data_IF_549027724702
#
_entry.id   IF_549027724702
#
_cell.length_a   1.000
_cell.length_b   1.000
_cell.length_c   1.000
_cell.angle_alpha   90.00
_cell.angle_beta   90.00
_cell.angle_gamma   90.00
#
_symmetry.space_group_name_H-M   'P 1'
#
loop_
_entity.id
_entity.type
_entity.pdbx_description
1 polymer ?
#
# COMPACT_ATOMS: atom_id res chain seq x y z
N UNK A 1 11.48 -4.80 -13.53
CA UNK A 1 10.37 -3.66 -14.01
C UNK A 1 10.06 -2.69 -13.07
N UNK A 2 10.89 -1.03 -12.23
CA UNK A 2 10.34 -0.46 -11.39
C UNK A 2 8.63 -0.06 -11.81
N UNK A 3 7.91 -0.01 -10.85
CA UNK A 3 6.22 0.67 -11.12
C UNK A 3 6.66 1.97 -10.58
N UNK A 4 6.28 2.70 -11.15
CA UNK A 4 6.34 4.23 -10.24
C UNK A 4 5.19 4.57 -9.74
N UNK A 5 4.98 4.59 -8.45
CA UNK A 5 3.27 4.67 -8.14
C UNK A 5 3.31 5.84 -7.37
N UNK A 6 2.63 7.12 -7.78
CA UNK A 6 2.51 7.93 -7.07
C UNK A 6 0.94 7.99 -5.71
N UNK A 7 1.55 7.48 -4.72
CA UNK A 7 0.42 6.59 -3.58
C UNK A 7 -0.05 8.51 -3.04
N UNK A 8 -1.27 8.70 -3.82
CA UNK A 8 -2.06 9.64 -3.05
C UNK A 8 -3.28 9.28 -2.15
N UNK A 9 -3.31 8.10 -1.56
CA UNK A 9 -4.47 7.16 -0.74
C UNK A 9 -3.46 6.02 -0.28
N UNK A 10 -3.43 6.05 0.57
CA UNK A 10 -2.81 4.76 1.51
C UNK A 10 -3.59 3.43 1.58
N UNK A 11 -5.46 4.17 2.14
CA UNK A 11 -6.49 3.78 3.27
C UNK A 11 -7.02 2.39 2.29
N UNK A 12 -7.20 1.18 2.69
CA UNK A 12 -8.08 0.40 1.97
C UNK A 12 -9.35 1.10 1.74
N UNK A 13 -9.88 0.49 0.52
CA UNK A 13 -11.75 0.89 0.28
C UNK A 13 -12.67 0.16 0.89
N UNK A 14 -13.39 0.29 1.81
CA UNK A 14 -14.35 -0.25 2.46
C UNK A 14 -15.07 -1.15 1.90
N UNK A 15 -16.13 -1.68 1.57
CA UNK A 15 -17.16 -2.36 0.61
C UNK A 15 -18.33 -2.78 1.78
N UNK A 16 -19.20 -1.95 1.95
CA UNK A 16 -20.56 -2.62 2.59
C UNK A 16 -21.45 -3.03 2.14
N UNK A 17 -21.26 -3.79 1.26
CA UNK A 17 -22.34 -4.60 0.26
C UNK A 17 -22.36 -6.37 0.95
N UNK A 18 -22.72 -6.47 1.99
CA UNK A 18 -22.77 -7.63 2.27
C UNK A 18 -22.63 -7.84 4.71
N UNK A 19 -23.03 -9.14 4.83
CA UNK A 19 -23.20 -9.05 6.32
C UNK A 19 -21.64 -8.33 6.79
N UNK A 20 -20.67 -8.96 6.02
CA UNK A 20 -19.52 -8.05 6.96
C UNK A 20 -18.58 -7.11 5.52
N UNK A 21 -18.03 -6.45 6.17
CA UNK A 21 -17.46 -5.24 5.31
C UNK A 21 -15.95 -5.58 5.05
N UNK A 22 -15.87 -5.62 3.36
CA UNK A 22 -14.78 -6.10 2.61
C UNK A 22 -13.84 -4.77 2.30
N UNK A 23 -12.94 -5.15 2.52
CA UNK A 23 -11.59 -4.04 2.75
C UNK A 23 -10.55 -4.32 1.20
N UNK A 24 -10.74 -3.55 0.22
CA UNK A 24 -10.16 -3.54 -1.10
C UNK A 24 -8.52 -2.46 -0.85
N UNK A 25 -7.51 -3.32 -1.72
CA UNK A 25 -6.26 -2.88 -1.59
C UNK A 25 -6.06 -1.53 -2.59
N UNK A 26 -5.73 -0.48 -1.66
CA UNK A 26 -5.11 0.83 -2.96
C UNK A 26 -3.78 1.04 -2.86
N UNK A 27 -2.95 0.39 -1.98
CA UNK A 27 -1.76 0.85 -1.73
C UNK A 27 -1.16 -0.09 -2.86
N UNK A 28 -1.82 -1.36 -3.46
CA UNK A 28 -0.49 -2.45 -4.34
C UNK A 28 0.80 -3.19 -3.40
N UNK A 29 0.49 -3.18 -2.50
CA UNK A 29 1.59 -3.56 -1.54
C UNK A 29 0.92 -5.21 -1.20
N UNK A 30 -0.49 -5.27 -1.40
CA UNK A 30 -0.43 -6.49 0.09
C UNK A 30 -0.25 -7.64 -1.07
N UNK A 31 0.06 -8.62 -0.33
CA UNK A 31 0.30 -10.02 -0.48
C UNK A 31 -1.03 -11.14 -1.37
N UNK A 32 -1.99 -10.55 -1.02
CA UNK A 32 -3.33 -10.84 -1.04
C UNK A 32 -4.03 -9.92 -1.82
N UNK A 33 -3.63 -9.58 -2.96
CA UNK A 33 -4.67 -8.79 -4.02
C UNK A 33 -5.78 -9.80 -4.27
N UNK A 34 -6.92 -9.12 -4.53
CA UNK A 34 -7.30 -7.54 -4.31
C UNK A 34 -7.63 -7.21 -2.92
N UNK A 35 -7.47 -8.19 -2.25
CA UNK A 35 -8.29 -7.42 -0.97
C UNK A 35 -6.86 -7.31 0.24
N UNK A 36 -7.19 -6.09 1.26
CA UNK A 36 -6.47 -5.64 2.48
C UNK A 36 -5.47 -6.40 3.37
N UNK A 37 -4.45 -6.73 2.99
CA UNK A 37 -3.89 -7.43 4.34
C UNK A 37 -3.22 -6.79 5.80
N UNK A 38 -2.98 -5.79 5.45
CA UNK A 38 -2.60 -4.36 6.18
C UNK A 38 -1.23 -3.59 5.99
N UNK A 39 -0.50 -4.43 4.63
CA UNK A 39 0.93 -4.16 4.08
C UNK A 39 0.99 -2.22 4.15
N UNK A 40 -0.77 -1.82 3.89
CA UNK A 40 -0.40 -0.27 3.58
C UNK A 40 0.28 0.65 4.43
N UNK A 41 0.13 -0.15 5.99
CA UNK A 41 0.76 0.45 7.00
C UNK A 41 2.24 0.93 6.70
N UNK A 42 2.92 0.08 6.64
CA UNK A 42 4.21 0.16 6.07
C UNK A 42 5.23 0.91 5.67
N UNK A 43 4.26 1.72 4.77
CA UNK A 43 4.34 3.01 3.88
C UNK A 43 4.15 4.36 4.46
N UNK A 44 3.29 4.51 5.72
CA UNK A 44 2.77 5.17 6.50
C UNK A 44 4.43 7.06 6.64
N UNK A 45 5.36 6.04 6.18
CA UNK A 45 6.69 6.85 6.78
C UNK A 45 7.19 7.66 6.17
N UNK A 46 6.60 7.63 4.59
CA UNK A 46 7.05 7.98 3.11
C UNK A 46 6.59 9.21 3.47
N UNK A 47 7.52 10.36 3.93
CA UNK A 47 7.20 12.01 3.94
C UNK A 47 7.71 12.70 2.98
N UNK A 48 6.90 12.70 2.14
CA UNK A 48 6.76 13.67 1.45
C UNK A 48 7.01 13.57 -0.24
N UNK A 49 6.80 14.27 -1.58
CA UNK A 49 6.91 14.20 -2.17
C UNK A 49 8.04 13.93 -3.12
N UNK A 50 9.16 13.84 -2.37
CA UNK A 50 10.44 13.62 -2.53
C UNK A 50 11.13 12.34 -1.85
N UNK A 51 10.61 11.89 -1.07
CA UNK A 51 11.45 10.57 -0.49
C UNK A 51 11.01 9.44 -1.11
N UNK A 52 12.25 9.11 -2.12
CA UNK A 52 12.37 7.76 -2.77
C UNK A 52 13.04 6.80 -2.02
N UNK A 53 12.49 5.37 -1.90
CA UNK A 53 12.51 4.18 -1.11
C UNK A 53 12.90 3.01 -2.32
N UNK A 54 14.16 2.55 -1.92
CA UNK A 54 14.24 1.47 -2.95
C UNK A 54 13.74 0.26 -1.82
N UNK A 55 12.61 -1.12 -2.45
CA UNK A 55 12.51 -1.94 -2.13
C UNK A 55 13.31 -3.44 -2.39
N UNK A 56 14.10 -3.55 -1.49
CA UNK A 56 15.05 -4.85 -1.92
C UNK A 56 14.49 -6.19 -1.37
N UNK A 57 13.51 -6.59 -1.72
CA UNK A 57 13.08 -7.93 -1.11
C UNK A 57 11.88 -7.34 0.29
N UNK A 58 12.32 -8.20 1.28
CA UNK A 58 11.73 -7.42 2.18
C UNK A 58 12.15 -6.08 3.09
N UNK A 59 13.27 -5.83 2.58
CA UNK A 59 14.36 -4.57 3.35
C UNK A 59 13.93 -2.87 2.47
N UNK A 60 13.29 -2.07 3.01
CA UNK A 60 13.09 -0.74 2.22
C UNK A 60 14.20 -0.01 2.82
N UNK A 61 14.77 0.59 1.55
CA UNK A 61 16.40 1.45 2.10
C UNK A 61 15.23 2.71 1.36
N UNK A 62 15.71 4.06 2.38
CA UNK A 62 15.61 5.41 1.98
C UNK A 62 16.89 5.80 0.96
N UNK A 63 16.93 6.40 0.05
CA UNK A 63 17.97 7.01 -0.74
C UNK A 63 17.97 8.60 -0.22
#
# INVERSE_FOLDING_TARGET
MAHLKKITENSPLEIKEGEFPIYICRCQLSKNLPYCDGSHQCIKDEEGPNALYVYEGDKRIKL
#
